data_IF_313304756288
#
_entry.id   IF_313304756288
#
_cell.length_a   1.000
_cell.length_b   1.000
_cell.length_c   1.000
_cell.angle_alpha   90.00
_cell.angle_beta   90.00
_cell.angle_gamma   90.00
#
_symmetry.space_group_name_H-M   'P 1'
#
loop_
_entity.id
_entity.type
_entity.pdbx_description
1 polymer ?
#
# COMPACT_ATOMS: atom_id res chain seq x y z
N UNK A 1 0.04 17.72 -6.97
CA UNK A 1 -1.34 17.13 -5.91
C UNK A 1 -2.09 15.93 -6.70
N UNK A 2 -2.54 15.93 -8.32
CA UNK A 2 -3.59 15.40 -8.50
C UNK A 2 -2.92 14.18 -9.19
N UNK A 3 -1.25 14.60 -9.39
CA UNK A 3 -0.36 13.58 -10.62
C UNK A 3 0.05 12.63 -10.32
N UNK A 4 0.03 12.90 -8.38
CA UNK A 4 1.34 11.53 -7.50
C UNK A 4 -0.33 10.97 -7.22
N UNK A 5 -1.44 11.52 -6.85
CA UNK A 5 -2.59 10.47 -6.22
C UNK A 5 -3.13 9.35 -7.90
N UNK A 6 -2.93 10.20 -9.04
CA UNK A 6 -3.11 8.95 -10.20
C UNK A 6 -2.17 8.36 -10.31
N UNK A 7 -1.12 8.25 -10.20
CA UNK A 7 -0.05 7.22 -10.12
C UNK A 7 -0.05 6.08 -9.28
N UNK A 8 -0.43 6.91 -8.03
CA UNK A 8 -0.69 5.43 -7.64
C UNK A 8 -1.55 4.99 -7.33
N UNK A 9 -2.27 5.17 -7.99
CA UNK A 9 -3.79 4.43 -8.53
C UNK A 9 -3.29 3.56 -9.68
N UNK A 10 -2.96 4.21 -10.57
CA UNK A 10 -2.58 3.76 -12.20
C UNK A 10 -1.61 2.12 -11.28
N UNK A 11 -0.69 2.35 -10.13
CA UNK A 11 0.30 1.67 -10.17
C UNK A 11 -0.21 0.21 -9.23
N UNK A 12 -1.13 0.97 -8.02
CA UNK A 12 -1.22 0.33 -7.05
C UNK A 12 -2.86 -0.01 -6.95
N UNK A 13 -3.90 0.39 -7.50
CA UNK A 13 -5.38 0.28 -7.83
C UNK A 13 -6.07 -0.98 -6.92
N UNK A 14 -5.18 -2.08 -7.63
CA UNK A 14 -6.01 -3.17 -6.72
C UNK A 14 -5.93 -3.62 -5.57
N UNK A 15 -4.67 -3.17 -4.81
CA UNK A 15 -4.43 -2.89 -3.76
C UNK A 15 -4.69 -2.09 -2.62
N UNK A 16 -5.40 -0.88 -3.36
CA UNK A 16 -6.18 -0.40 -2.82
C UNK A 16 -7.70 -0.45 -2.66
N UNK A 17 -8.15 -1.46 -3.42
CA UNK A 17 -9.35 -1.95 -3.75
C UNK A 17 -9.77 -2.84 -2.90
N UNK A 18 -8.83 -3.65 -2.37
CA UNK A 18 -8.23 -4.83 -1.51
C UNK A 18 -8.44 -4.14 -0.05
N UNK A 19 -7.72 -3.08 0.31
CA UNK A 19 -7.47 -2.39 1.38
C UNK A 19 -8.98 -1.41 1.90
N UNK A 20 -9.60 -1.23 0.94
CA UNK A 20 -11.05 -0.63 0.95
C UNK A 20 -11.94 -1.77 1.30
N UNK A 21 -11.86 -2.64 0.81
CA UNK A 21 -12.51 -3.34 0.94
C UNK A 21 -12.58 -4.14 2.55
N UNK A 22 -11.48 -4.42 2.86
CA UNK A 22 -10.95 -5.33 4.40
C UNK A 22 -11.06 -4.23 5.54
N UNK A 23 -10.32 -3.09 5.25
CA UNK A 23 -10.80 -1.99 6.24
C UNK A 23 -11.49 -1.81 7.51
N UNK A 24 -12.71 -1.95 7.60
CA UNK A 24 -13.52 -2.15 8.28
C UNK A 24 -13.90 -3.31 8.96
N UNK A 25 -13.39 -5.20 8.15
CA UNK A 25 -13.65 -5.77 9.53
C UNK A 25 -11.83 -5.98 9.66
N UNK A 26 -10.93 -5.50 9.84
CA UNK A 26 -9.86 -5.74 10.51
C UNK A 26 -10.16 -4.83 11.18
N UNK A 27 -10.16 -3.70 11.13
CA UNK A 27 -10.08 -2.35 12.17
C UNK A 27 -11.68 -3.22 13.35
N UNK A 28 -12.21 -3.81 13.01
CA UNK A 28 -13.36 -4.19 14.22
C UNK A 28 -12.69 -6.00 14.74
N UNK A 29 -12.23 -6.57 13.96
CA UNK A 29 -11.93 -8.01 14.64
C UNK A 29 -10.25 -7.78 15.07
N UNK A 30 -9.36 -6.59 14.68
CA UNK A 30 -8.24 -6.93 14.84
C UNK A 30 -7.48 -8.22 14.61
N UNK A 31 -8.03 -8.69 13.91
CA UNK A 31 -7.19 -9.83 13.12
C UNK A 31 -5.98 -9.49 11.98
N UNK A 32 -5.06 -10.07 11.96
CA UNK A 32 -3.72 -10.16 11.29
C UNK A 32 -4.62 -10.41 9.68
N UNK A 33 -4.22 -9.00 8.62
CA UNK A 33 -4.81 -9.06 7.60
C UNK A 33 -3.78 -9.85 6.13
N UNK A 34 -3.64 -11.27 7.00
CA UNK A 34 -2.78 -11.69 6.00
C UNK A 34 -2.85 -11.82 3.87
N UNK A 35 -4.39 -11.51 3.73
CA UNK A 35 -4.56 -11.42 2.46
C UNK A 35 -4.28 -9.96 1.89
N UNK A 36 -4.06 -8.83 2.63
CA UNK A 36 -3.59 -7.58 2.23
C UNK A 36 -2.17 -7.70 2.23
N UNK A 37 -1.83 -8.13 3.26
CA UNK A 37 -0.15 -8.42 3.40
C UNK A 37 0.41 -9.18 2.45
N UNK A 38 -0.07 -10.07 1.58
CA UNK A 38 0.36 -11.11 0.60
C UNK A 38 0.09 -10.05 -0.78
N UNK A 39 -1.27 -9.33 -0.42
CA UNK A 39 -0.85 -8.30 -2.08
C UNK A 39 0.11 -7.53 -1.96
N UNK A 40 0.49 -6.81 -0.92
CA UNK A 40 1.46 -5.71 -0.66
C UNK A 40 2.69 -6.81 -1.29
N UNK A 41 2.98 -7.66 -0.93
CA UNK A 41 3.92 -8.40 -1.03
C UNK A 41 4.44 -8.42 -2.62
N UNK A 42 3.21 -9.21 -3.71
CA UNK A 42 3.26 -9.44 -4.52
C UNK A 42 3.09 -7.96 -5.73
N UNK A 43 2.86 -7.03 -4.78
CA UNK A 43 2.83 -5.88 -5.59
C UNK A 43 4.46 -4.91 -4.85
N UNK A 44 5.46 -5.73 -4.28
CA UNK A 44 6.40 -5.53 -4.12
C UNK A 44 6.56 -4.17 -3.14
N UNK A 45 5.41 -3.97 -2.50
CA UNK A 45 5.51 -2.75 -1.40
C UNK A 45 6.18 -2.98 -0.38
N UNK A 46 6.11 -4.28 0.45
CA UNK A 46 7.40 -4.64 1.17
C UNK A 46 8.79 -4.20 0.93
N UNK A 47 9.14 -4.01 -0.49
CA UNK A 47 10.66 -3.72 -0.64
C UNK A 47 10.31 -2.63 -1.32
N UNK A 48 8.91 -1.50 -1.05
CA UNK A 48 8.87 0.04 -1.77
C UNK A 48 10.24 0.36 -2.44
N UNK A 49 10.94 0.70 -1.46
CA UNK A 49 12.25 1.88 -1.56
C UNK A 49 13.64 0.88 -1.52
N UNK A 50 14.04 -0.51 -1.48
CA UNK A 50 14.75 -1.12 -1.99
C UNK A 50 15.03 -0.92 -3.07
N UNK A 51 16.95 -0.66 -3.60
CA UNK A 51 17.10 -0.58 -4.72
C UNK A 51 16.68 -1.85 -5.77
N UNK A 52 16.53 -1.37 -7.14
CA UNK A 52 15.74 -2.57 -8.01
C UNK A 52 17.32 -3.38 -8.25
N UNK A 53 18.11 -3.49 -8.05
CA UNK A 53 19.42 -4.19 -7.97
C UNK A 53 19.74 -5.30 -6.99
N UNK A 54 18.84 -5.02 -6.20
CA UNK A 54 18.53 -6.23 -4.94
C UNK A 54 16.97 -6.52 -4.92
N UNK A 55 15.96 -5.97 -5.60
CA UNK A 55 14.86 -6.77 -6.00
C UNK A 55 13.78 -5.64 -5.10
N UNK A 56 13.83 -4.80 -5.78
CA UNK A 56 12.88 -3.70 -4.82
C UNK A 56 12.29 -2.60 -5.80
N UNK A 57 11.68 -1.71 -4.99
CA UNK A 57 10.70 -0.66 -6.45
C UNK A 57 11.29 0.60 -7.11
N UNK A 58 13.05 0.63 -5.81
CA UNK A 58 12.84 2.15 -5.81
C UNK A 58 12.77 3.40 -5.32
N UNK A 59 11.60 3.51 -5.18
CA UNK A 59 10.79 4.18 -5.05
C UNK A 59 11.74 5.39 -3.78
N UNK A 60 11.05 6.58 -4.03
CA UNK A 60 12.03 7.54 -3.55
C UNK A 60 11.13 7.68 -2.22
N UNK A 61 11.61 8.47 -1.29
CA UNK A 61 10.83 8.77 0.01
C UNK A 61 9.74 9.63 -0.39
N UNK A 62 9.38 10.69 -1.23
CA UNK A 62 8.22 11.04 -1.51
C UNK A 62 7.13 10.59 -2.16
N UNK A 63 7.38 9.28 -3.39
CA UNK A 63 7.00 8.44 -3.61
C UNK A 63 6.44 7.13 -2.57
N UNK A 64 7.01 6.69 -1.91
CA UNK A 64 6.34 5.99 -0.53
C UNK A 64 5.99 6.11 0.09
N UNK A 65 5.96 8.28 0.25
CA UNK A 65 5.20 8.57 1.05
C UNK A 65 3.47 8.88 1.00
N UNK A 66 3.31 8.75 -0.88
CA UNK A 66 2.32 8.66 -1.17
C UNK A 66 1.80 7.80 -1.06
N UNK A 67 2.30 6.77 -1.75
CA UNK A 67 1.63 5.75 -1.09
C UNK A 67 1.21 5.20 -0.16
N UNK A 68 1.63 5.49 1.11
CA UNK A 68 1.04 5.33 2.63
C UNK A 68 0.14 6.12 2.64
N UNK A 69 -0.13 7.28 2.38
CA UNK A 69 -1.26 8.71 2.25
C UNK A 69 -2.35 8.20 1.46
N UNK A 70 -1.88 7.39 0.19
CA UNK A 70 -3.59 6.78 -0.63
C UNK A 70 -3.91 5.68 0.38
N UNK A 71 -3.32 4.57 1.20
CA UNK A 71 -3.44 3.45 1.75
C UNK A 71 -4.06 4.21 2.90
N UNK A 72 -3.99 5.00 3.65
CA UNK A 72 -4.31 5.82 5.01
C UNK A 72 -5.56 6.44 4.72
N UNK A 73 -5.80 6.97 3.48
CA UNK A 73 -7.41 7.63 3.13
C UNK A 73 -8.35 6.07 3.69
N UNK A 74 -8.08 4.65 3.28
CA UNK A 74 -8.82 3.65 3.39
C UNK A 74 -9.10 3.10 5.14
N UNK A 75 -7.66 2.69 5.60
CA UNK A 75 -6.97 2.04 7.30
C UNK A 75 -6.20 2.97 6.95
N UNK A 76 -5.84 3.54 8.33
CA UNK A 76 -4.63 3.97 9.19
C UNK A 76 -3.88 2.83 9.44
N UNK A 77 -4.53 1.92 9.75
CA UNK A 77 -3.83 0.36 10.22
C UNK A 77 -3.07 -0.16 9.66
N UNK A 78 -3.97 -0.78 8.16
CA UNK A 78 -3.39 -1.07 7.20
C UNK A 78 -2.67 -0.47 6.09
N UNK A 79 -2.50 0.92 6.44
CA UNK A 79 -1.42 1.65 6.19
C UNK A 79 0.23 1.77 6.65
N UNK A 80 0.56 0.83 7.35
CA UNK A 80 1.33 0.79 8.37
C UNK A 80 1.97 -1.02 8.71
N UNK A 81 1.22 -1.35 7.79
CA UNK A 81 2.01 -2.78 7.04
C UNK A 81 3.06 -2.51 6.10
#
# INVERSE_FOLDING_TARGET
MDGTREWVRERFGEVLDLVARRAAEVDRTAEFPEDVLRAYQEAGLMAAQVPPELGGLGLSHLQFAAVVEEVARYSGALSLL
#
